data_IF_119272581836
#
_entry.id   IF_119272581836
#
_cell.length_a   1.000
_cell.length_b   1.000
_cell.length_c   1.000
_cell.angle_alpha   90.00
_cell.angle_beta   90.00
_cell.angle_gamma   90.00
#
_symmetry.space_group_name_H-M   'P 1'
#
loop_
_entity.id
_entity.type
_entity.pdbx_description
1 polymer ?
#
# COMPACT_ATOMS: atom_id res chain seq x y z
N UNK A 1 55.68 13.97 6.05
CA UNK A 1 54.62 13.26 6.72
C UNK A 1 53.58 13.17 5.93
N UNK A 2 53.95 11.91 5.88
CA UNK A 2 52.25 11.30 4.77
C UNK A 2 51.09 11.50 5.72
N UNK A 3 50.05 12.61 5.43
CA UNK A 3 48.75 12.72 6.05
C UNK A 3 48.06 11.49 5.78
N UNK A 4 48.00 10.27 6.77
CA UNK A 4 46.75 9.28 6.30
C UNK A 4 45.99 9.93 6.13
N UNK A 5 45.29 8.95 5.03
CA UNK A 5 43.98 9.15 4.48
C UNK A 5 43.19 8.81 5.78
N UNK A 6 42.15 9.57 5.92
CA UNK A 6 41.25 9.01 7.18
C UNK A 6 40.43 7.82 6.46
N UNK A 7 40.02 7.46 7.91
CA UNK A 7 39.00 5.71 8.16
C UNK A 7 38.05 6.23 6.98
N UNK A 8 37.78 4.93 6.24
CA UNK A 8 36.41 5.00 5.92
C UNK A 8 35.38 4.88 6.86
N UNK A 9 34.60 5.72 6.56
CA UNK A 9 33.65 5.58 7.59
C UNK A 9 32.72 4.44 7.75
N UNK A 10 32.54 4.12 9.10
CA UNK A 10 31.90 2.36 9.07
C UNK A 10 30.53 2.36 8.65
N UNK A 11 30.09 1.18 8.01
CA UNK A 11 29.04 1.34 6.93
C UNK A 11 28.24 0.80 8.48
N UNK A 12 26.61 1.24 8.77
CA UNK A 12 25.93 0.83 9.38
C UNK A 12 25.81 -0.36 9.23
N UNK A 13 26.02 -1.40 9.85
CA UNK A 13 25.30 -3.03 10.40
C UNK A 13 24.23 -3.40 11.00
N UNK A 14 23.36 -4.13 9.95
CA UNK A 14 21.86 -4.37 10.08
C UNK A 14 22.52 -5.49 11.11
N UNK A 15 21.17 -5.36 11.93
CA UNK A 15 21.31 -6.57 12.57
C UNK A 15 19.89 -7.27 12.52
N UNK A 16 19.86 -8.92 12.45
CA UNK A 16 18.77 -9.92 12.01
C UNK A 16 18.51 -11.30 12.72
N UNK A 17 17.23 -10.49 13.16
CA UNK A 17 16.79 -11.64 14.48
C UNK A 17 15.93 -12.32 13.55
N UNK A 18 15.86 -13.81 13.74
CA UNK A 18 14.77 -14.72 13.03
C UNK A 18 14.02 -15.07 14.38
N UNK A 19 12.76 -15.04 13.94
CA UNK A 19 11.73 -15.70 15.20
C UNK A 19 11.89 -17.23 15.07
N UNK A 20 11.73 -17.77 16.14
CA UNK A 20 12.07 -19.47 16.45
C UNK A 20 10.61 -19.63 14.99
N UNK A 21 9.75 -19.59 15.01
CA UNK A 21 8.28 -19.52 13.99
C UNK A 21 8.57 -19.01 12.94
N UNK A 22 9.58 -19.03 12.17
CA UNK A 22 9.88 -18.54 10.67
C UNK A 22 10.09 -19.81 10.13
N UNK A 23 9.61 -19.80 9.05
CA UNK A 23 9.81 -21.26 8.12
C UNK A 23 10.42 -21.34 7.51
N UNK A 24 11.38 -22.30 7.02
CA UNK A 24 12.80 -21.92 6.25
C UNK A 24 12.47 -21.39 5.01
N UNK A 25 11.53 -21.33 4.19
CA UNK A 25 11.05 -20.47 3.38
C UNK A 25 10.94 -19.11 3.41
N UNK A 26 10.73 -18.20 4.48
CA UNK A 26 10.42 -17.37 5.12
C UNK A 26 12.14 -16.51 5.62
N UNK A 27 13.20 -17.31 5.89
CA UNK A 27 14.04 -17.74 5.67
C UNK A 27 14.64 -17.25 4.32
N UNK A 28 14.65 -18.18 3.63
CA UNK A 28 15.34 -18.29 2.05
C UNK A 28 15.22 -16.32 1.47
N UNK A 29 13.90 -16.07 1.92
CA UNK A 29 14.08 -14.78 0.71
C UNK A 29 14.67 -13.54 1.49
N UNK A 30 14.65 -13.85 2.67
CA UNK A 30 15.62 -12.99 3.58
C UNK A 30 16.92 -12.68 3.27
N UNK A 31 17.34 -13.85 3.60
CA UNK A 31 18.78 -14.22 3.20
C UNK A 31 19.30 -14.07 1.55
N UNK A 32 17.94 -14.63 0.69
CA UNK A 32 18.61 -14.00 -1.20
C UNK A 32 18.57 -12.62 -1.26
N UNK A 33 17.49 -11.34 -0.49
CA UNK A 33 17.70 -10.52 0.02
C UNK A 33 19.44 -9.84 -0.05
N UNK A 34 19.76 -10.17 1.54
CA UNK A 34 21.05 -9.91 2.02
C UNK A 34 22.35 -10.36 1.10
N UNK A 35 22.16 -11.64 0.80
CA UNK A 35 23.53 -12.45 0.10
C UNK A 35 23.57 -11.57 -1.39
N UNK A 36 21.94 -10.66 -2.66
CA UNK A 36 22.56 -9.79 -2.92
C UNK A 36 23.28 -8.33 -2.61
N UNK A 37 22.59 -8.09 -1.92
CA UNK A 37 23.47 -6.94 -1.08
C UNK A 37 24.98 -7.31 -0.92
N UNK A 38 25.04 -8.04 -0.27
CA UNK A 38 26.60 -8.33 -0.03
C UNK A 38 27.44 -8.49 -1.50
N UNK A 39 26.70 -8.86 -2.24
CA UNK A 39 27.66 -9.65 -3.70
C UNK A 39 27.71 -7.95 -3.89
N UNK A 40 27.05 -6.65 -3.76
CA UNK A 40 27.39 -5.56 -4.61
C UNK A 40 27.16 -5.39 -6.11
N UNK A 41 26.01 -6.81 -6.62
CA UNK A 41 25.73 -6.83 -7.97
C UNK A 41 24.87 -5.36 -8.10
N UNK A 42 24.68 -4.64 -9.60
CA UNK A 42 24.16 -3.60 -9.57
C UNK A 42 22.65 -3.87 -10.05
N UNK A 43 22.35 -5.04 -10.21
CA UNK A 43 20.70 -5.07 -10.19
C UNK A 43 20.06 -6.00 -9.31
N UNK A 44 18.89 -5.77 -8.98
CA UNK A 44 18.06 -6.87 -8.31
C UNK A 44 16.95 -6.63 -9.33
N UNK A 45 16.44 -8.24 -9.64
CA UNK A 45 15.20 -8.95 -10.20
C UNK A 45 14.20 -9.34 -9.01
N UNK A 46 12.92 -8.55 -9.11
CA UNK A 46 11.82 -8.45 -8.53
C UNK A 46 10.70 -9.59 -9.43
N UNK A 47 10.18 -10.09 -9.01
CA UNK A 47 8.75 -10.92 -9.62
C UNK A 47 7.43 -10.10 -9.06
N UNK A 48 6.37 -9.47 -9.91
CA UNK A 48 5.40 -9.15 -9.20
C UNK A 48 4.10 -9.69 -10.13
N UNK A 49 3.41 -10.05 -9.00
CA UNK A 49 2.22 -10.92 -9.15
C UNK A 49 1.25 -9.59 -10.32
N UNK A 50 1.54 -9.91 -11.77
CA UNK A 50 0.78 -9.43 -12.30
C UNK A 50 -0.90 -8.88 -12.09
N UNK A 51 -1.52 -8.08 -12.29
CA UNK A 51 -3.38 -8.09 -12.81
C UNK A 51 -3.84 -8.93 -13.28
N UNK A 52 -2.67 -9.48 -14.32
CA UNK A 52 -3.57 -10.28 -15.82
C UNK A 52 -3.05 -11.83 -15.42
N UNK A 53 -2.22 -11.94 -14.08
CA UNK A 53 -1.97 -13.29 -14.05
C UNK A 53 -0.75 -13.77 -14.05
N UNK A 54 -0.08 -13.35 -15.28
CA UNK A 54 1.51 -13.65 -15.16
C UNK A 54 2.41 -13.46 -14.04
N UNK A 55 3.35 -13.52 -13.32
CA UNK A 55 4.51 -12.93 -13.01
C UNK A 55 5.47 -12.22 -13.92
N UNK A 56 5.23 -10.55 -13.38
CA UNK A 56 6.05 -10.02 -14.37
C UNK A 56 7.79 -9.73 -13.79
N UNK A 57 9.17 -9.93 -14.26
CA UNK A 57 9.92 -9.49 -13.95
C UNK A 57 9.98 -8.25 -14.48
N UNK A 58 10.58 -7.69 -13.06
CA UNK A 58 11.08 -6.42 -12.57
C UNK A 58 12.70 -6.09 -12.48
N UNK A 59 13.66 -5.65 -13.68
CA UNK A 59 15.12 -5.82 -13.19
C UNK A 59 15.43 -3.92 -12.46
N UNK A 60 15.53 -3.72 -11.29
CA UNK A 60 15.68 -2.97 -10.56
C UNK A 60 17.59 -2.52 -10.39
N UNK A 61 17.81 -1.18 -10.30
CA UNK A 61 19.05 -0.67 -10.69
C UNK A 61 19.42 -0.31 -8.74
N UNK A 62 20.48 -0.46 -7.97
CA UNK A 62 20.80 -0.39 -6.83
C UNK A 62 21.14 0.78 -6.54
N UNK A 63 20.97 1.21 -7.65
CA UNK A 63 21.23 3.05 -7.06
C UNK A 63 19.60 3.69 -6.76
N UNK A 64 18.90 3.22 -8.11
CA UNK A 64 17.60 3.40 -7.54
C UNK A 64 17.06 2.62 -6.12
N UNK A 65 17.07 1.54 -5.93
CA UNK A 65 17.07 1.00 -4.32
C UNK A 65 17.59 1.66 -3.07
N UNK A 66 18.77 2.12 -3.32
CA UNK A 66 19.27 2.68 -2.18
C UNK A 66 18.62 4.19 -2.38
N UNK A 67 18.61 4.69 -3.54
CA UNK A 67 17.54 6.30 -3.22
C UNK A 67 15.85 6.06 -2.86
N UNK A 68 15.54 5.01 -3.13
CA UNK A 68 14.46 4.87 -2.32
C UNK A 68 14.05 4.70 -0.56
N UNK A 69 15.56 3.50 -0.51
CA UNK A 69 15.78 3.45 0.87
C UNK A 69 16.01 4.68 1.63
N UNK A 70 16.90 5.39 1.33
CA UNK A 70 17.29 6.20 1.95
C UNK A 70 16.26 7.67 1.77
N UNK A 71 15.37 7.99 0.95
CA UNK A 71 14.60 8.81 1.07
C UNK A 71 13.13 8.59 1.97
N UNK A 72 12.67 7.22 2.42
CA UNK A 72 11.84 6.46 3.38
C UNK A 72 12.57 6.78 4.80
N UNK A 73 14.30 6.57 5.29
CA UNK A 73 15.18 6.50 6.36
C UNK A 73 15.43 7.91 6.74
N UNK A 74 15.21 9.57 5.74
CA UNK A 74 15.45 10.43 6.00
C UNK A 74 14.00 11.25 6.41
N UNK A 75 12.97 10.76 5.66
CA UNK A 75 11.57 10.72 5.99
C UNK A 75 11.14 10.76 7.80
N UNK A 76 11.61 9.51 7.95
CA UNK A 76 11.08 8.61 9.18
C UNK A 76 11.98 8.66 10.24
N UNK A 77 13.30 9.41 9.97
CA UNK A 77 14.40 9.88 10.62
C UNK A 77 14.87 8.23 11.15
N UNK A 78 15.09 7.37 10.47
CA UNK A 78 16.10 6.54 10.79
C UNK A 78 16.91 6.26 11.00
N UNK A 79 17.61 5.64 12.16
CA UNK A 79 19.29 5.79 12.54
C UNK A 79 19.52 4.39 13.04
N UNK A 80 20.59 3.92 12.96
CA UNK A 80 21.26 2.94 13.24
C UNK A 80 20.95 2.52 14.67
N UNK A 81 20.66 1.02 14.59
CA UNK A 81 20.31 0.20 16.22
C UNK A 81 18.93 0.82 16.81
N UNK A 82 18.01 1.20 15.56
CA UNK A 82 16.64 1.21 16.14
C UNK A 82 15.93 0.09 15.49
N UNK A 83 14.67 -0.47 15.91
CA UNK A 83 14.30 -1.70 15.67
C UNK A 83 13.04 -1.34 14.43
N UNK A 84 12.87 -2.60 13.55
CA UNK A 84 11.82 -2.85 13.25
C UNK A 84 11.22 -4.15 12.58
N UNK A 85 10.39 -4.61 12.71
CA UNK A 85 9.38 -6.03 12.55
C UNK A 85 9.56 -6.20 10.83
N UNK A 86 9.94 -7.12 10.19
CA UNK A 86 9.96 -7.36 8.92
C UNK A 86 8.51 -8.08 8.91
N UNK A 87 7.03 -8.05 8.50
CA UNK A 87 5.94 -8.33 8.55
C UNK A 87 5.14 -8.49 7.30
N UNK A 88 5.79 -8.20 6.18
CA UNK A 88 5.97 -8.04 4.32
C UNK A 88 6.67 -9.24 4.19
N UNK A 89 5.89 -9.92 3.25
CA UNK A 89 7.12 -10.70 1.79
C UNK A 89 8.30 -10.22 1.61
N UNK A 90 9.32 -10.56 1.47
CA UNK A 90 10.57 -10.44 1.17
C UNK A 90 10.47 -10.31 -0.58
N UNK A 91 9.64 -11.07 -1.13
CA UNK A 91 9.24 -11.43 -2.45
C UNK A 91 8.30 -10.37 -2.73
N UNK A 92 7.86 -9.17 -2.30
CA UNK A 92 6.58 -8.15 -2.40
C UNK A 92 8.19 -7.15 -2.55
N UNK A 93 7.61 -6.03 -3.16
CA UNK A 93 8.58 -4.37 -3.16
C UNK A 93 8.68 -4.04 -1.52
N UNK A 94 7.41 -4.33 -1.21
CA UNK A 94 7.02 -3.71 0.56
C UNK A 94 8.08 -3.83 1.67
N UNK A 95 8.16 -5.73 1.34
CA UNK A 95 9.05 -6.50 1.88
C UNK A 95 10.71 -6.23 2.09
N UNK A 96 11.01 -6.38 0.62
CA UNK A 96 12.26 -6.07 0.12
C UNK A 96 12.72 -5.07 0.47
N UNK A 97 11.95 -3.57 0.17
CA UNK A 97 12.18 -2.35 0.81
C UNK A 97 12.70 -2.44 2.47
N UNK A 98 12.04 -2.94 3.08
CA UNK A 98 12.33 -3.36 4.96
C UNK A 98 13.28 -3.83 4.73
N UNK A 99 13.86 -5.18 4.11
CA UNK A 99 15.28 -5.29 4.49
C UNK A 99 16.54 -4.23 4.08
N UNK A 100 16.17 -3.72 2.66
CA UNK A 100 16.92 -3.01 2.20
C UNK A 100 17.20 -1.91 3.35
N UNK A 101 15.72 -1.22 3.70
CA UNK A 101 16.27 -0.02 4.44
C UNK A 101 17.03 -0.37 6.14
N UNK A 102 16.78 -1.57 6.03
CA UNK A 102 17.47 -1.83 7.31
C UNK A 102 18.74 -2.14 7.15
N UNK A 103 19.21 -2.41 6.05
CA UNK A 103 20.89 -2.84 5.82
C UNK A 103 21.16 -1.45 5.51
N UNK A 104 20.92 -0.41 4.62
CA UNK A 104 21.11 1.03 4.72
C UNK A 104 21.30 1.36 5.89
N UNK A 105 20.25 1.50 6.57
CA UNK A 105 20.35 2.27 8.49
C UNK A 105 20.84 1.89 9.13
N UNK A 106 20.99 0.48 9.03
CA UNK A 106 21.76 -0.70 10.42
C UNK A 106 20.88 -0.56 11.10
N UNK A 107 19.27 -1.08 10.93
CA UNK A 107 18.50 -1.14 12.01
C UNK A 107 18.79 -2.84 12.49
N UNK A 108 18.03 -2.81 13.54
CA UNK A 108 17.87 -4.63 14.25
C UNK A 108 16.57 -4.63 13.68
N UNK A 109 16.43 -5.78 12.48
CA UNK A 109 15.04 -6.25 11.73
C UNK A 109 14.48 -7.62 12.83
N UNK A 110 13.83 -7.33 12.86
CA UNK A 110 12.93 -8.54 13.69
C UNK A 110 12.15 -9.45 12.69
N UNK A 111 12.31 -10.54 11.89
CA UNK A 111 11.69 -11.27 10.77
C UNK A 111 10.85 -12.19 11.87
N UNK A 112 9.64 -11.81 11.34
CA UNK A 112 8.19 -12.49 11.92
C UNK A 112 7.53 -13.58 10.36
N UNK A 113 6.74 -13.97 11.09
CA UNK A 113 5.95 -15.23 9.95
C UNK A 113 5.38 -13.76 9.45
N UNK A 114 4.53 -13.61 7.64
CA UNK A 114 4.00 -12.86 7.15
C UNK A 114 2.19 -13.69 7.58
N UNK A 115 1.58 -13.09 8.55
CA UNK A 115 0.40 -12.99 8.97
C UNK A 115 -0.80 -12.25 8.78
N UNK A 116 -1.94 -12.26 8.12
CA UNK A 116 -2.72 -11.17 8.61
C UNK A 116 -3.00 -10.43 9.67
N UNK A 117 -2.25 -11.27 11.02
CA UNK A 117 -2.63 -10.80 12.60
C UNK A 117 -1.15 -10.86 12.91
N UNK A 118 -0.95 -9.91 12.89
CA UNK A 118 0.66 -10.57 12.68
C UNK A 118 1.17 -10.18 14.34
N UNK A 119 1.94 -11.11 15.31
CA UNK A 119 2.61 -11.52 16.31
C UNK A 119 3.82 -10.42 16.39
N UNK A 120 3.59 -9.52 16.89
CA UNK A 120 4.62 -8.38 17.91
C UNK A 120 5.47 -9.15 18.61
N UNK A 121 6.36 -8.81 19.07
CA UNK A 121 6.92 -9.88 20.38
C UNK A 121 6.59 -8.96 21.78
N UNK A 122 6.22 -9.44 22.56
CA UNK A 122 5.10 -8.55 23.59
C UNK A 122 6.64 -8.09 24.59
N UNK A 123 5.62 -6.64 24.55
CA UNK A 123 7.33 -6.04 25.60
C UNK A 123 8.28 -4.90 25.07
N UNK A 124 8.45 -5.62 23.49
CA UNK A 124 9.20 -4.68 22.15
C UNK A 124 8.56 -3.33 21.86
N UNK A 125 9.39 -1.93 21.80
CA UNK A 125 8.92 -1.39 20.91
C UNK A 125 9.62 -1.28 19.55
N UNK A 126 8.97 -1.08 18.36
CA UNK A 126 9.20 -1.16 17.25
C UNK A 126 9.40 0.59 16.91
N UNK A 127 10.43 1.10 15.93
CA UNK A 127 10.87 2.58 15.86
C UNK A 127 9.93 2.86 14.30
N UNK A 128 9.76 1.77 13.47
CA UNK A 128 9.46 1.86 11.99
C UNK A 128 8.98 0.34 11.75
N UNK A 129 7.14 0.47 11.32
CA UNK A 129 6.40 -0.42 11.17
C UNK A 129 6.01 -0.47 9.88
N UNK A 130 5.80 -0.96 9.28
CA UNK A 130 5.52 -1.10 7.70
C UNK A 130 4.41 -2.49 7.49
N UNK A 131 3.03 -1.98 7.27
CA UNK A 131 1.82 -2.61 7.20
C UNK A 131 1.13 -2.83 6.05
N UNK A 132 0.51 -3.83 5.37
CA UNK A 132 -0.95 -3.91 4.88
C UNK A 132 -2.10 -3.34 5.78
N UNK A 133 -3.31 -2.28 4.73
CA UNK A 133 -4.23 -1.82 5.94
C UNK A 133 -4.78 -3.46 6.61
N UNK A 134 -5.12 -4.64 5.75
CA UNK A 134 -5.58 -5.51 6.61
C UNK A 134 -5.32 -6.15 7.71
N UNK A 135 -3.62 -6.10 7.80
CA UNK A 135 -2.67 -6.09 8.88
C UNK A 135 -3.00 -5.44 10.41
N UNK A 136 -2.94 -4.02 9.82
CA UNK A 136 -3.11 -2.98 10.64
C UNK A 136 -4.63 -2.72 11.29
N UNK A 137 -5.56 -3.13 10.50
CA UNK A 137 -7.29 -3.75 10.82
C UNK A 137 -7.14 -4.44 11.96
N UNK A 138 -6.31 -6.02 11.74
CA UNK A 138 -6.27 -6.76 13.00
C UNK A 138 -5.85 -6.45 14.11
N UNK A 139 -4.73 -5.31 13.86
CA UNK A 139 -4.15 -5.05 15.05
C UNK A 139 -4.65 -4.35 15.58
N UNK A 140 -5.74 -3.19 14.97
CA UNK A 140 -6.66 -2.28 15.64
C UNK A 140 -8.18 -2.68 16.25
N UNK A 141 -8.32 -4.28 15.67
CA UNK A 141 -9.16 -5.07 16.42
C UNK A 141 -8.46 -5.61 17.53
N UNK A 142 -7.50 -6.29 17.96
CA UNK A 142 -6.88 -6.63 19.24
C UNK A 142 -6.59 -6.15 20.41
N UNK A 143 -7.44 -6.34 21.13
CA UNK A 143 -7.44 -5.54 22.57
C UNK A 143 -5.98 -5.80 23.27
N UNK A 144 -5.38 -6.90 23.36
CA UNK A 144 -4.09 -6.99 23.60
C UNK A 144 -2.75 -5.86 22.84
N UNK A 145 -3.23 -5.68 21.88
CA UNK A 145 -2.15 -4.75 20.87
C UNK A 145 -2.20 -3.49 21.54
N UNK A 146 -0.99 -3.36 21.71
CA UNK A 146 -0.70 -1.78 22.67
C UNK A 146 0.28 -0.79 21.31
N UNK A 147 -0.92 0.23 20.49
CA UNK A 147 -0.74 1.20 19.76
C UNK A 147 1.12 2.14 20.16
N UNK A 148 1.22 2.07 21.22
CA UNK A 148 2.50 2.76 21.55
C UNK A 148 3.62 1.94 21.71
N UNK A 149 3.54 1.06 21.23
CA UNK A 149 4.86 0.05 21.29
C UNK A 149 5.25 0.56 19.31
N UNK A 150 4.68 1.02 18.56
CA UNK A 150 4.64 1.88 17.08
C UNK A 150 4.97 2.96 17.23
N UNK A 151 6.40 3.31 17.41
CA UNK A 151 7.16 4.84 17.09
C UNK A 151 6.26 5.52 15.94
N UNK A 152 6.24 5.09 14.49
CA UNK A 152 5.54 5.30 13.39
C UNK A 152 5.31 4.16 12.55
N UNK A 153 4.14 4.02 11.74
CA UNK A 153 3.50 3.30 11.04
C UNK A 153 3.64 3.71 9.91
N UNK A 154 3.87 2.55 8.74
CA UNK A 154 3.79 3.14 7.17
C UNK A 154 2.93 1.63 6.56
N UNK A 155 1.62 2.50 5.96
CA UNK A 155 0.90 1.79 5.31
C UNK A 155 0.85 1.39 3.84
N UNK A 156 0.76 0.34 3.06
CA UNK A 156 1.09 0.29 1.60
C UNK A 156 0.44 -0.99 0.88
N UNK A 157 0.18 -0.75 -0.23
CA UNK A 157 -0.47 -1.68 -0.57
C UNK A 157 -1.71 -1.70 -1.41
N UNK A 158 -2.90 -1.48 -0.66
CA UNK A 158 -3.96 -1.09 -1.21
C UNK A 158 -4.58 0.12 -0.38
N UNK A 159 -5.79 0.47 -0.38
CA UNK A 159 -6.36 2.06 -0.17
C UNK A 159 -6.82 1.59 1.25
N UNK A 160 -7.31 2.81 2.48
CA UNK A 160 -7.47 2.56 3.48
C UNK A 160 -8.94 2.97 3.71
N UNK A 161 -9.65 2.19 4.12
CA UNK A 161 -11.03 2.42 4.33
C UNK A 161 -11.11 3.33 5.56
N UNK A 162 -12.20 4.45 5.38
CA UNK A 162 -12.87 5.52 6.42
C UNK A 162 -12.71 5.08 7.92
N UNK A 163 -12.93 3.86 8.03
CA UNK A 163 -13.37 3.43 9.48
C UNK A 163 -11.96 3.00 9.99
N UNK A 164 -10.89 2.26 8.90
CA UNK A 164 -9.95 1.79 9.40
C UNK A 164 -9.24 3.11 9.37
N UNK A 165 -9.40 3.93 9.00
CA UNK A 165 -8.80 5.52 9.16
C UNK A 165 -8.78 6.31 10.10
N UNK A 166 -10.16 6.05 10.95
CA UNK A 166 -10.94 6.92 11.84
C UNK A 166 -10.23 5.81 13.21
N UNK A 167 -10.06 4.50 12.74
CA UNK A 167 -9.65 3.80 14.28
C UNK A 167 -7.77 4.47 14.43
N UNK A 168 -7.15 4.04 13.12
CA UNK A 168 -5.69 4.38 12.97
C UNK A 168 -5.26 5.54 13.33
N UNK A 169 -6.08 6.73 12.85
CA UNK A 169 -5.84 8.43 13.72
C UNK A 169 -6.09 8.81 14.91
N UNK A 170 -6.58 7.76 15.84
CA UNK A 170 -6.81 8.00 17.40
C UNK A 170 -5.51 7.03 17.84
N UNK A 171 -4.61 6.38 17.09
CA UNK A 171 -3.61 6.18 17.73
C UNK A 171 -2.44 7.24 18.30
N UNK A 172 -1.77 6.84 19.24
CA UNK A 172 -1.16 7.83 19.94
C UNK A 172 0.34 8.07 18.88
N UNK A 173 0.72 7.60 18.03
CA UNK A 173 1.44 7.73 17.50
C UNK A 173 1.18 7.89 15.73
N UNK A 174 1.85 8.66 14.83
CA UNK A 174 1.42 8.57 13.75
C UNK A 174 1.76 7.26 12.74
N UNK A 175 0.23 7.37 12.06
CA UNK A 175 0.28 6.56 11.33
C UNK A 175 0.56 7.19 9.42
N UNK A 176 0.98 6.72 8.21
CA UNK A 176 1.02 7.37 7.39
C UNK A 176 0.81 6.21 6.45
N UNK A 177 0.00 6.73 5.29
CA UNK A 177 -0.59 6.01 4.18
C UNK A 177 0.32 6.28 2.80
N UNK A 178 1.48 5.52 2.47
CA UNK A 178 1.91 5.36 1.18
C UNK A 178 1.63 5.42 -0.08
N UNK A 179 1.27 6.07 -0.99
CA UNK A 179 1.60 6.33 -2.47
C UNK A 179 2.75 6.01 -3.20
N UNK A 180 2.59 4.27 -3.59
CA UNK A 180 3.70 4.05 -5.24
C UNK A 180 3.25 2.69 -5.51
N UNK A 181 4.07 2.13 -6.16
CA UNK A 181 4.03 0.40 -6.92
C UNK A 181 5.55 0.32 -7.00
N UNK A 182 5.53 -1.10 -7.60
CA UNK A 182 6.84 -1.54 -7.82
C UNK A 182 7.61 -1.16 -8.75
N UNK A 183 6.47 -0.35 -10.11
CA UNK A 183 7.51 1.14 -10.76
C UNK A 183 8.71 2.30 -10.12
N UNK A 184 7.24 2.56 -8.74
CA UNK A 184 8.42 3.58 -8.66
C UNK A 184 9.29 3.21 -7.02
N UNK A 185 9.92 1.93 -7.13
CA UNK A 185 10.72 1.14 -5.62
C UNK A 185 10.22 1.48 -4.43
N UNK A 186 8.52 1.23 -4.42
CA UNK A 186 7.95 1.62 -3.34
C UNK A 186 7.12 2.98 -3.45
N UNK A 187 6.92 3.57 -1.91
CA UNK A 187 6.21 4.80 -1.99
C UNK A 187 6.82 6.10 -2.33
N UNK A 188 6.54 6.86 -2.97
CA UNK A 188 6.83 8.10 -3.52
C UNK A 188 6.04 9.05 -2.74
N UNK A 189 4.88 9.21 -2.51
CA UNK A 189 4.29 10.24 -1.50
C UNK A 189 3.60 8.99 -0.41
N UNK A 190 3.64 10.21 0.67
CA UNK A 190 2.74 10.22 1.63
C UNK A 190 1.58 10.73 2.16
N UNK A 191 0.62 10.13 2.94
CA UNK A 191 -0.40 11.38 3.78
C UNK A 191 -0.72 10.72 5.18
N UNK A 192 -0.42 11.62 5.97
CA UNK A 192 -1.07 11.11 7.62
C UNK A 192 -2.33 11.09 7.77
N UNK A 193 -2.88 9.65 8.09
CA UNK A 193 -4.00 9.20 8.30
C UNK A 193 -4.66 10.42 9.56
N UNK A 194 -5.91 10.84 9.14
CA UNK A 194 -7.02 11.41 9.95
C UNK A 194 -6.32 13.36 9.61
N UNK A 195 -5.76 13.42 8.53
CA UNK A 195 -5.34 14.92 8.25
C UNK A 195 -5.55 15.20 7.09
N UNK A 196 -6.53 14.75 6.40
CA UNK A 196 -7.08 15.12 4.93
C UNK A 196 -6.66 13.73 4.03
N UNK A 197 -6.98 13.92 2.51
CA UNK A 197 -6.51 13.00 1.40
C UNK A 197 -5.63 13.33 0.90
N UNK A 198 -5.02 14.36 0.95
CA UNK A 198 -3.54 14.58 0.21
C UNK A 198 -2.39 13.96 0.25
N UNK A 199 -1.73 13.58 -0.79
CA UNK A 199 -0.36 13.14 -0.43
C UNK A 199 0.40 13.94 -1.22
N UNK A 200 1.22 14.10 0.06
CA UNK A 200 2.72 14.77 -0.04
C UNK A 200 3.86 13.88 -0.59
N UNK A 201 4.18 14.20 -1.48
CA UNK A 201 5.30 13.75 -2.48
C UNK A 201 6.71 13.73 -1.88
N UNK A 202 7.48 12.81 -1.71
CA UNK A 202 9.03 12.45 -0.98
C UNK A 202 9.96 13.99 -1.64
N UNK A 203 10.65 14.21 -1.37
CA UNK A 203 11.75 15.10 -1.50
C UNK A 203 12.49 14.64 -3.43
N UNK A 204 12.11 15.77 -3.92
CA UNK A 204 12.55 15.50 -5.42
C UNK A 204 11.27 14.52 -6.33
N UNK A 205 10.21 14.05 -5.74
CA UNK A 205 9.51 13.46 -6.09
C UNK A 205 8.68 14.61 -6.92
N UNK A 206 7.94 14.64 -8.00
CA UNK A 206 7.54 15.91 -9.04
C UNK A 206 6.08 14.65 -9.37
N UNK A 207 4.78 15.68 -9.23
CA UNK A 207 3.80 14.75 -9.77
C UNK A 207 3.23 15.81 -10.98
N UNK A 208 2.13 15.70 -12.08
CA UNK A 208 1.96 15.84 -12.61
C UNK A 208 0.22 15.24 -13.47
N UNK A 209 -0.35 15.72 -14.44
CA UNK A 209 -1.51 15.09 -15.08
C UNK A 209 -1.30 15.06 -16.43
N UNK A 210 -1.93 13.73 -16.88
CA UNK A 210 -1.99 13.76 -18.18
C UNK A 210 -3.37 13.21 -18.30
N UNK A 211 -4.34 13.75 -18.81
CA UNK A 211 -5.89 13.31 -18.70
C UNK A 211 -6.19 13.41 -17.42
N UNK A 212 -6.80 12.29 -16.95
CA UNK A 212 -7.14 11.87 -15.57
C UNK A 212 -6.05 11.50 -14.85
N UNK A 213 -5.10 10.69 -15.38
CA UNK A 213 -3.63 10.09 -14.93
C UNK A 213 -2.90 10.72 -14.20
N UNK A 214 -2.68 10.26 -13.39
CA UNK A 214 -1.12 10.82 -12.20
C UNK A 214 -0.13 10.03 -13.14
N UNK A 215 1.21 11.23 -13.44
CA UNK A 215 2.13 11.28 -13.98
C UNK A 215 3.00 11.74 -12.74
N UNK A 216 4.33 10.55 -12.21
CA UNK A 216 5.16 10.70 -11.64
C UNK A 216 6.38 10.59 -12.12
N UNK A 217 6.95 11.45 -12.02
CA UNK A 217 8.42 12.01 -12.01
C UNK A 217 9.00 12.18 -10.69
N UNK A 218 10.45 10.65 -10.75
CA UNK A 218 11.36 10.87 -9.41
C UNK A 218 12.47 10.43 -10.25
N UNK A 219 13.65 11.69 -10.68
CA UNK A 219 15.10 11.14 -11.36
C UNK A 219 16.02 10.26 -10.55
N UNK A 220 15.64 10.45 -8.84
CA UNK A 220 16.93 9.78 -8.03
C UNK A 220 16.08 8.07 -8.33
N UNK A 221 15.18 7.53 -8.32
CA UNK A 221 14.72 6.22 -8.07
C UNK A 221 14.52 5.86 -9.97
N UNK A 222 15.23 6.83 -10.70
CA UNK A 222 15.14 6.45 -12.32
C UNK A 222 13.90 6.61 -13.00
N UNK A 223 12.62 6.79 -11.95
CA UNK A 223 11.19 7.28 -12.68
C UNK A 223 11.17 8.54 -13.32
N UNK A 224 10.84 8.64 -14.86
CA UNK A 224 10.86 9.38 -15.67
C UNK A 224 9.31 9.48 -16.45
N UNK A 225 8.85 10.60 -15.97
CA UNK A 225 7.28 10.54 -17.05
C UNK A 225 6.54 9.62 -16.97
N UNK A 226 6.27 9.02 -15.51
CA UNK A 226 5.40 7.40 -15.50
C UNK A 226 4.28 7.54 -15.53
N UNK A 227 3.43 7.56 -16.86
CA UNK A 227 1.69 8.03 -16.53
C UNK A 227 1.44 6.53 -16.37
N UNK A 228 0.59 6.78 -14.98
CA UNK A 228 0.07 5.57 -14.28
C UNK A 228 -1.50 5.34 -14.72
N UNK A 229 -1.99 4.31 -14.36
CA UNK A 229 -3.42 4.19 -14.21
C UNK A 229 -4.02 4.29 -13.28
N UNK A 230 -3.36 5.33 -12.14
CA UNK A 230 -4.58 6.03 -11.27
C UNK A 230 -5.17 7.32 -11.52
N UNK A 231 -5.94 7.88 -11.36
CA UNK A 231 -6.87 9.07 -11.46
C UNK A 231 -6.31 9.85 -10.02
N UNK A 232 -5.74 10.70 -10.26
CA UNK A 232 -5.32 12.03 -9.60
C UNK A 232 -6.31 13.84 -9.87
N UNK A 233 -5.88 13.78 -8.58
CA UNK A 233 -6.79 15.49 -8.47
C UNK A 233 -4.93 16.17 -8.29
N UNK A 234 -4.43 16.93 -9.44
CA UNK A 234 -2.89 17.13 -8.71
C UNK A 234 -3.13 18.91 -8.50
N UNK A 235 -3.10 18.58 -7.30
CA UNK A 235 -3.04 20.29 -6.89
C UNK A 235 -1.81 21.10 -6.59
N UNK A 236 -0.43 20.50 -7.09
CA UNK A 236 0.52 21.18 -6.89
C UNK A 236 1.72 20.39 -7.43
N UNK A 237 2.69 20.33 -7.96
CA UNK A 237 4.19 19.73 -8.85
C UNK A 237 4.48 18.55 -7.43
N UNK A 238 3.95 18.41 -6.00
CA UNK A 238 4.23 18.26 -5.06
C UNK A 238 2.89 17.37 -4.45
N UNK A 239 2.03 17.72 -4.85
CA UNK A 239 0.71 17.17 -3.82
C UNK A 239 -0.31 16.86 -5.06
N UNK A 240 -1.32 15.72 -4.56
CA UNK A 240 -2.22 15.60 -5.59
C UNK A 240 -3.13 14.42 -4.53
N UNK A 241 -4.57 14.20 -4.85
CA UNK A 241 -5.59 13.60 -4.39
C UNK A 241 -5.77 12.67 -5.21
N UNK A 242 -5.29 11.28 -4.49
CA UNK A 242 -5.96 10.13 -5.36
C UNK A 242 -7.10 10.04 -5.26
N UNK A 243 -7.89 9.43 -6.17
CA UNK A 243 -9.20 9.09 -7.20
C UNK A 243 -9.86 8.12 -7.28
N UNK A 244 -8.23 7.09 -7.81
CA UNK A 244 -9.05 5.28 -7.84
C UNK A 244 -8.28 5.10 -9.10
N UNK A 245 -8.78 3.81 -9.57
CA UNK A 245 -7.54 3.15 -10.71
C UNK A 245 -8.88 3.75 -12.51
N UNK A 246 -8.19 4.03 -13.23
CA UNK A 246 -8.47 4.32 -14.27
C UNK A 246 -9.10 3.31 -14.99
N UNK A 247 -8.07 2.14 -14.58
CA UNK A 247 -8.35 0.39 -15.16
C UNK A 247 -9.52 -0.12 -14.62
N UNK A 248 -10.42 0.55 -13.42
CA UNK A 248 -11.02 -0.07 -12.47
C UNK A 248 -12.34 0.95 -12.50
N UNK A 249 -12.76 1.87 -13.12
CA UNK A 249 -13.76 2.74 -13.79
C UNK A 249 -14.87 2.47 -14.49
N UNK A 250 -15.73 2.35 -14.10
CA UNK A 250 -17.21 2.06 -14.26
C UNK A 250 -17.37 3.38 -15.08
N UNK A 251 -17.84 3.50 -16.46
CA UNK A 251 -18.49 3.97 -17.01
C UNK A 251 -19.93 3.87 -17.60
N UNK A 252 -20.54 4.71 -16.76
CA UNK A 252 -22.43 4.64 -16.39
C UNK A 252 -22.58 5.88 -17.43
N UNK A 253 -23.51 5.85 -18.28
CA UNK A 253 -24.01 7.53 -18.99
C UNK A 253 -23.35 8.01 -19.25
N UNK A 254 -22.05 7.67 -19.75
CA UNK A 254 -20.72 8.44 -20.28
C UNK A 254 -19.97 9.11 -18.81
N UNK A 255 -19.96 9.01 -18.22
CA UNK A 255 -19.70 9.35 -17.08
C UNK A 255 -18.96 8.44 -16.47
N UNK A 256 -17.89 8.57 -16.12
CA UNK A 256 -16.25 7.76 -15.28
C UNK A 256 -16.75 8.07 -13.70
N UNK A 257 -17.09 6.85 -13.04
CA UNK A 257 -17.04 6.55 -11.69
C UNK A 257 -15.78 5.20 -11.24
N UNK A 258 -15.49 5.96 -10.55
CA UNK A 258 -13.81 5.71 -9.66
C UNK A 258 -14.93 4.56 -8.75
N UNK A 259 -15.00 3.27 -8.63
CA UNK A 259 -15.41 2.35 -7.20
C UNK A 259 -15.04 2.59 -6.12
N UNK A 260 -13.71 3.29 -6.08
CA UNK A 260 -12.83 3.60 -4.49
C UNK A 260 -13.52 4.55 -3.86
N UNK A 261 -13.44 5.64 -4.69
CA UNK A 261 -14.56 6.48 -4.12
C UNK A 261 -16.34 6.72 -3.70
N UNK A 262 -16.76 5.35 -4.23
CA UNK A 262 -17.83 5.09 -3.57
C UNK A 262 -17.88 4.15 -2.44
N UNK A 263 -16.95 2.97 -2.43
CA UNK A 263 -16.44 1.71 -1.21
C UNK A 263 -15.99 2.63 0.37
N UNK A 264 -15.22 3.61 -0.38
CA UNK A 264 -14.26 5.15 0.76
C UNK A 264 -15.78 5.33 1.15
N UNK A 265 -16.87 5.83 0.74
CA UNK A 265 -17.77 6.97 1.11
C UNK A 265 -19.20 5.76 1.68
N UNK A 266 -18.88 4.83 1.54
CA UNK A 266 -20.02 3.33 2.36
C UNK A 266 -19.91 3.51 3.58
N UNK A 267 -18.25 3.89 4.03
CA UNK A 267 -18.20 3.70 5.21
C UNK A 267 -18.07 2.27 5.66
N UNK A 268 -18.27 1.12 4.97
CA UNK A 268 -18.20 -0.40 5.65
C UNK A 268 -17.60 -1.38 4.96
N UNK A 269 -17.11 -2.76 5.04
CA UNK A 269 -16.72 -3.40 3.85
C UNK A 269 -17.97 -3.84 2.93
N UNK A 270 -17.20 -3.71 1.58
CA UNK A 270 -17.84 -3.48 0.46
C UNK A 270 -16.99 -3.21 -0.82
N UNK A 271 -17.74 -4.27 -2.09
CA UNK A 271 -16.94 -3.49 -2.96
C UNK A 271 -17.90 -3.31 -4.22
N UNK A 272 -17.62 -1.85 -4.81
CA UNK A 272 -18.47 -1.28 -5.93
C UNK A 272 -18.17 -2.31 -7.31
N UNK A 273 -19.26 -2.14 -8.01
CA UNK A 273 -18.81 -3.10 -9.56
C UNK A 273 -19.12 -2.43 -10.42
N UNK A 274 -18.67 -2.13 -12.16
CA UNK A 274 -19.75 -2.05 -12.91
C UNK A 274 -20.34 -3.05 -13.63
N UNK A 275 -21.16 -3.75 -13.96
CA UNK A 275 -22.48 -4.33 -14.72
C UNK A 275 -22.53 -3.85 -16.21
N UNK A 276 -22.66 -4.93 -17.00
CA UNK A 276 -23.44 -4.29 -18.71
C UNK A 276 -24.79 -3.93 -18.04
N UNK A 277 -25.55 -2.54 -18.64
CA UNK A 277 -26.33 -2.18 -18.73
C UNK A 277 -27.20 -1.80 -19.75
N UNK A 278 -28.41 -2.00 -20.53
CA UNK A 278 -29.01 -1.70 -21.87
C UNK A 278 -29.21 0.07 -21.59
N UNK A 279 -29.57 0.60 -20.62
CA UNK A 279 -29.70 2.03 -20.36
C UNK A 279 -28.13 3.03 -20.39
N UNK A 280 -27.48 2.40 -19.62
CA UNK A 280 -26.14 3.03 -19.20
C UNK A 280 -24.99 2.85 -19.66
N UNK A 281 -24.68 1.58 -20.77
CA UNK A 281 -23.56 1.17 -20.83
C UNK A 281 -23.27 -0.07 -20.06
N UNK A 282 -22.86 0.56 -18.79
CA UNK A 282 -22.44 0.12 -17.53
C UNK A 282 -23.44 0.81 -16.28
N UNK A 283 -24.10 0.20 -15.09
CA UNK A 283 -24.54 0.61 -13.78
C UNK A 283 -23.30 -0.12 -12.68
N UNK A 284 -23.33 0.46 -12.08
CA UNK A 284 -22.44 0.97 -10.51
C UNK A 284 -23.63 0.31 -9.75
N UNK A 285 -23.00 -1.20 -9.05
CA UNK A 285 -23.52 -1.95 -8.40
C UNK A 285 -22.32 -2.09 -7.30
N UNK A 286 -23.14 -1.82 -5.53
CA UNK A 286 -22.56 -1.98 -4.40
C UNK A 286 -22.89 -3.18 -3.91
N UNK A 287 -21.56 -4.48 -3.76
CA UNK A 287 -22.18 -5.04 -3.10
C UNK A 287 -21.51 -4.99 -1.43
N UNK A 288 -22.20 -5.34 -0.20
CA UNK A 288 -22.02 -5.62 0.77
C UNK A 288 -21.49 -6.70 1.75
N UNK A 289 -20.49 -7.11 2.44
CA UNK A 289 -20.44 -8.00 3.31
C UNK A 289 -21.70 -8.58 4.09
N UNK A 290 -22.04 -9.47 4.43
CA UNK A 290 -23.49 -9.36 5.12
C UNK A 290 -23.76 -9.02 6.27
N UNK A 291 -24.49 -8.43 6.62
CA UNK A 291 -24.92 -8.03 7.73
C UNK A 291 -25.04 -6.54 7.27
N UNK A 292 -24.97 -5.68 6.66
CA UNK A 292 -24.63 -4.05 6.65
C UNK A 292 -25.81 -3.50 6.50
N UNK A 293 -25.98 -2.25 7.20
CA UNK A 293 -26.90 -1.46 7.68
C UNK A 293 -27.23 -0.66 5.84
N UNK A 294 -28.05 -1.08 5.15
CA UNK A 294 -28.20 -0.13 3.77
C UNK A 294 -29.02 0.88 3.61
N UNK A 295 -29.78 1.34 5.34
CA UNK A 295 -29.99 3.05 5.03
C UNK A 295 -29.22 3.62 5.47
N UNK A 296 -28.02 2.90 6.63
CA UNK A 296 -26.93 4.28 6.49
C UNK A 296 -26.21 4.52 5.83
N UNK A 297 -25.55 3.29 5.09
CA UNK A 297 -24.76 3.53 3.77
C UNK A 297 -25.34 4.39 2.72
N UNK A 298 -26.90 4.41 2.45
CA UNK A 298 -27.68 5.35 1.55
C UNK A 298 -27.39 6.53 2.00
N UNK A 299 -27.61 6.99 3.42
CA UNK A 299 -27.25 8.26 3.70
C UNK A 299 -25.63 8.99 3.73
N UNK A 300 -25.06 7.80 3.82
CA UNK A 300 -23.65 8.30 3.75
C UNK A 300 -23.33 9.08 2.09
N UNK A 301 -23.97 8.31 1.23
CA UNK A 301 -24.01 8.29 -0.11
C UNK A 301 -24.20 9.67 -0.34
N UNK A 302 -25.46 10.16 0.31
CA UNK A 302 -26.03 11.19 -0.15
C UNK A 302 -24.84 12.98 -0.24
N UNK A 303 -23.84 13.12 0.18
CA UNK A 303 -22.63 13.15 0.13
C UNK A 303 -22.02 13.33 -1.40
N UNK A 304 -22.28 12.23 -1.84
CA UNK A 304 -22.07 11.97 -3.62
C UNK A 304 -22.60 12.66 -4.30
N UNK A 305 -22.14 12.73 -5.73
CA UNK A 305 -23.23 13.65 -6.92
C UNK A 305 -24.15 11.78 -6.81
N UNK A 306 -25.48 12.39 -7.77
CA UNK A 306 -26.61 11.36 -7.64
C UNK A 306 -25.85 10.34 -8.64
N UNK A 307 -24.88 10.83 -9.48
CA UNK A 307 -24.58 10.01 -11.07
C UNK A 307 -23.55 8.78 -10.56
N UNK A 308 -22.72 9.53 -9.40
CA UNK A 308 -22.06 8.35 -8.72
C UNK A 308 -22.62 7.41 -7.39
N UNK A 309 -23.62 7.09 -7.46
CA UNK A 309 -24.46 6.37 -6.31
C UNK A 309 -24.71 5.58 -6.80
N UNK A 310 -23.95 4.07 -6.56
CA UNK A 310 -24.45 3.03 -6.67
C UNK A 310 -26.15 2.71 -7.27
N UNK A 311 -26.64 1.69 -8.27
CA UNK A 311 -28.07 1.62 -8.64
C UNK A 311 -28.73 0.42 -8.07
N UNK A 312 -27.66 -0.32 -7.58
CA UNK A 312 -28.41 -1.58 -6.76
C UNK A 312 -27.08 -1.62 -5.53
N UNK A 313 -27.54 -1.59 -4.37
CA UNK A 313 -27.22 -2.70 -3.55
C UNK A 313 -28.06 -3.79 -2.75
N UNK A 314 -26.58 -4.80 -2.66
CA UNK A 314 -26.60 -6.34 -2.86
C UNK A 314 -25.40 -6.50 -1.82
N UNK A 315 -26.00 -8.04 -1.05
CA UNK A 315 -25.25 -8.47 0.28
C UNK A 315 -24.69 -9.81 -0.41
N UNK A 316 -23.21 -9.80 -0.81
CA UNK A 316 -22.89 -11.25 -0.36
C UNK A 316 -21.10 -11.77 0.09
N UNK A 317 -20.73 -12.38 0.31
CA UNK A 317 -19.71 -12.93 0.45
C UNK A 317 -18.90 -12.81 -0.57
N UNK A 318 -17.66 -11.28 0.12
CA UNK A 318 -16.62 -10.73 -1.07
C UNK A 318 -15.87 -11.91 -0.99
N UNK A 319 -15.56 -12.39 -2.74
CA UNK A 319 -14.36 -13.46 -2.79
C UNK A 319 -13.03 -12.37 -2.84
N UNK A 320 -11.93 -12.97 -2.09
CA UNK A 320 -10.42 -12.27 -2.09
C UNK A 320 -9.50 -13.31 -3.35
N UNK A 321 -8.51 -12.51 -3.60
CA UNK A 321 -7.78 -13.14 -4.13
C UNK A 321 -6.21 -13.36 -3.75
N UNK A 322 -5.38 -14.27 -4.17
CA UNK A 322 -3.89 -14.63 -2.94
C UNK A 322 -3.61 -13.57 -2.64
N UNK A 323 -3.86 -12.29 -3.60
CA UNK A 323 -3.06 -11.08 -3.21
C UNK A 323 -3.76 -10.52 -1.55
N UNK A 324 -4.82 -10.68 -1.35
CA UNK A 324 -5.55 -10.06 -0.59
C UNK A 324 -6.31 -8.85 -1.11
N UNK A 325 -6.52 -9.31 -2.51
CA UNK A 325 -7.58 -7.78 -2.75
C UNK A 325 -8.86 -8.82 -2.78
N UNK A 326 -9.36 -7.62 -3.24
CA UNK A 326 -11.12 -7.98 -3.58
C UNK A 326 -11.31 -8.71 -5.04
N UNK A 327 -11.56 -9.89 -5.44
CA UNK A 327 -12.09 -10.35 -6.63
C UNK A 327 -13.38 -9.52 -7.84
N UNK A 328 -12.76 -8.17 -7.38
CA UNK A 328 -14.11 -7.47 -8.27
C UNK A 328 -14.47 -8.26 -9.43
N UNK A 329 -13.84 -9.19 -10.37
CA UNK A 329 -14.68 -9.71 -11.60
C UNK A 329 -15.25 -10.87 -11.20
N UNK A 330 -15.26 -11.39 -10.08
CA UNK A 330 -15.95 -12.43 -9.51
C UNK A 330 -17.09 -11.98 -8.80
N UNK A 331 -16.79 -10.63 -8.48
CA UNK A 331 -17.93 -9.83 -7.75
C UNK A 331 -19.31 -9.31 -8.91
N UNK A 332 -18.42 -8.77 -9.92
CA UNK A 332 -18.97 -8.47 -10.92
C UNK A 332 -20.26 -9.52 -11.93
N UNK A 333 -19.52 -10.73 -12.04
CA UNK A 333 -20.89 -11.87 -12.55
C UNK A 333 -21.09 -12.45 -11.75
N UNK A 334 -20.90 -12.20 -10.39
CA UNK A 334 -22.32 -12.99 -9.77
C UNK A 334 -23.45 -11.82 -9.48
N UNK A 335 -22.83 -10.62 -9.25
CA UNK A 335 -23.94 -9.39 -9.35
C UNK A 335 -24.93 -8.95 -10.58
N UNK A 336 -24.15 -9.76 -11.84
CA UNK A 336 -24.68 -9.40 -13.33
C UNK A 336 -26.36 -10.58 -13.06
N UNK A 337 -25.61 -12.05 -12.97
CA UNK A 337 -26.46 -13.06 -12.45
C UNK A 337 -27.56 -12.85 -11.29
N UNK A 338 -27.39 -12.33 -10.31
CA UNK A 338 -28.29 -12.27 -9.62
C UNK A 338 -29.40 -11.14 -10.20
N UNK A 339 -29.33 -9.98 -10.68
CA UNK A 339 -29.71 -8.85 -11.14
C UNK A 339 -30.68 -9.31 -12.66
N UNK A 340 -30.26 -10.18 -13.58
CA UNK A 340 -30.18 -10.93 -14.64
C UNK A 340 -32.32 -11.93 -14.22
N UNK A 341 -31.56 -12.16 -12.93
CA UNK A 341 -32.88 -13.47 -12.42
C UNK A 341 -33.91 -12.69 -11.61
N UNK A 342 -34.02 -11.28 -11.64
CA UNK A 342 -34.86 -10.58 -10.64
C UNK A 342 -35.53 -9.69 -12.04
#
# INVERSE_FOLDING_TARGET
>A
MSRGRPPKPRLPQAELEFSAACSAARRREVEEVVAWWNSGSATYTLHTSGSTGAPKEMVLQRSHIEASARATIAFFGLIEGQRSPLLLSAKTVGGFMMVVRALVAGLKLDILPVERRPATRPGLRYDFVALVPEQAAALAADPKFNPKDFRCTLLGGADVRPELEEALSKWPRPVYHGYGMTETLSHVALRKLGHGRTYQGLPGVLFAQKGEALVVDDPARGVRGLVTTDAANVMSFSEFEWLGRLDGAVVSAGKKIFPEVVESASGCEGVAVGIPSREWGQMLVWVGAPGFDSNQIALKWKALPNWQRPKHVLEHVIPYLSSGKPDRQAVARWATQELDLR
#
